data_IF_829589919187
#
_entry.id   IF_829589919187
#
_cell.length_a   1.000
_cell.length_b   1.000
_cell.length_c   1.000
_cell.angle_alpha   90.00
_cell.angle_beta   90.00
_cell.angle_gamma   90.00
#
_symmetry.space_group_name_H-M   'P 1'
#
loop_
_entity.id
_entity.type
_entity.pdbx_description
1 polymer ?
#
# COMPACT_ATOMS: atom_id res chain seq x y z
N UNK A 1 -14.34 6.78 12.73
CA UNK A 1 -13.13 7.35 11.96
C UNK A 1 -13.71 8.54 10.73
N UNK A 2 -12.56 9.45 10.38
CA UNK A 2 -12.59 10.78 9.87
C UNK A 2 -12.74 10.17 8.35
N UNK A 3 -13.39 10.75 7.41
CA UNK A 3 -13.52 11.19 6.02
C UNK A 3 -13.62 12.30 5.18
N UNK A 4 -13.34 12.09 4.09
CA UNK A 4 -13.34 13.25 3.52
C UNK A 4 -13.69 12.89 2.22
N UNK A 5 -14.60 13.83 1.28
CA UNK A 5 -14.79 13.62 -0.15
C UNK A 5 -14.21 14.03 -1.29
N UNK A 6 -14.14 12.78 -2.46
CA UNK A 6 -13.38 12.93 -3.52
C UNK A 6 -13.38 13.27 -4.96
N UNK A 7 -15.09 12.96 -4.61
CA UNK A 7 -15.94 13.15 -5.59
C UNK A 7 -17.79 13.08 -5.46
N UNK A 8 -18.65 13.76 -5.86
CA UNK A 8 -20.04 13.56 -5.31
C UNK A 8 -20.60 11.80 -5.10
N UNK A 9 -20.94 12.03 -3.50
CA UNK A 9 -21.14 10.62 -3.18
C UNK A 9 -20.36 9.47 -2.71
N UNK A 10 -18.60 9.76 -2.92
CA UNK A 10 -17.50 8.96 -2.53
C UNK A 10 -16.53 9.22 -1.52
N UNK A 11 -17.17 8.87 -0.48
CA UNK A 11 -15.70 9.47 0.56
C UNK A 11 -14.55 8.21 0.66
N UNK A 12 -13.56 8.70 0.92
CA UNK A 12 -12.26 7.90 1.68
C UNK A 12 -11.97 8.77 3.64
N UNK A 13 -12.24 7.11 4.04
CA UNK A 13 -11.98 6.89 4.81
C UNK A 13 -10.04 7.04 5.62
N UNK A 14 -9.52 7.63 6.63
CA UNK A 14 -8.52 7.81 6.97
C UNK A 14 -8.51 7.81 8.74
N UNK A 15 -7.17 6.98 8.82
CA UNK A 15 -7.20 7.32 10.52
C UNK A 15 -6.31 7.91 10.84
N UNK A 16 -5.84 8.82 11.88
CA UNK A 16 -4.50 9.75 12.45
C UNK A 16 -4.36 9.07 13.77
N UNK A 17 -2.90 8.94 14.06
CA UNK A 17 -2.45 8.32 15.04
C UNK A 17 -0.99 9.26 15.37
N UNK A 18 -1.62 9.69 16.53
CA UNK A 18 -0.76 11.13 16.40
C UNK A 18 -0.30 11.28 18.43
N UNK A 19 0.76 11.30 18.16
CA UNK A 19 1.34 10.83 20.20
C UNK A 19 2.63 11.83 20.14
N UNK A 20 2.55 12.72 19.07
CA UNK A 20 3.94 13.59 19.38
C UNK A 20 3.66 14.90 20.16
N UNK A 21 4.89 15.53 20.85
CA UNK A 21 4.99 16.79 21.55
C UNK A 21 3.99 17.60 20.84
N UNK A 22 3.15 17.91 21.55
CA UNK A 22 1.76 18.79 20.63
C UNK A 22 2.66 20.46 20.52
N UNK A 23 3.83 20.58 21.21
CA UNK A 23 4.96 21.91 21.35
C UNK A 23 5.74 22.00 20.55
N UNK A 24 5.94 20.78 19.53
CA UNK A 24 7.22 20.60 18.60
C UNK A 24 6.24 20.14 17.16
N UNK A 25 6.69 21.30 16.27
CA UNK A 25 6.91 20.76 14.68
C UNK A 25 7.00 18.78 14.60
N UNK A 26 6.14 17.92 13.93
CA UNK A 26 6.14 16.99 13.63
C UNK A 26 6.12 17.07 12.26
N UNK A 27 6.71 15.99 11.84
CA UNK A 27 6.56 15.20 10.08
C UNK A 27 4.90 14.53 10.21
N UNK A 28 4.72 14.22 8.98
CA UNK A 28 3.27 13.32 8.79
C UNK A 28 3.80 12.12 8.11
N UNK A 29 3.88 11.43 8.47
CA UNK A 29 3.61 9.53 7.42
C UNK A 29 2.78 9.09 7.25
N UNK A 30 2.39 9.33 5.68
CA UNK A 30 1.24 8.15 5.13
C UNK A 30 1.46 7.44 5.14
N UNK A 31 0.80 6.49 5.22
CA UNK A 31 0.79 4.62 4.99
C UNK A 31 -0.54 4.46 4.29
N UNK A 32 0.04 3.85 3.03
CA UNK A 32 -0.89 3.01 1.85
C UNK A 32 -1.05 1.57 1.98
N UNK A 33 -1.97 1.17 1.95
CA UNK A 33 -2.36 -0.05 2.00
C UNK A 33 -1.97 -0.96 0.69
N UNK A 34 -2.84 -2.27 0.71
CA UNK A 34 -2.79 -2.71 -0.09
C UNK A 34 -3.70 -3.58 -1.17
N UNK A 35 -3.95 -4.39 -2.10
CA UNK A 35 -5.10 -4.89 -2.62
C UNK A 35 -5.59 -5.93 -1.31
N UNK A 36 -7.25 -5.91 -1.82
CA UNK A 36 -8.23 -6.29 -0.36
C UNK A 36 -7.80 -5.91 1.02
N UNK A 37 -7.13 -4.93 1.35
CA UNK A 37 -6.48 -4.59 2.65
C UNK A 37 -7.90 -3.00 2.72
N UNK A 38 -6.76 -2.61 4.48
CA UNK A 38 -7.60 -1.00 4.77
C UNK A 38 -6.41 -0.56 5.54
N UNK A 39 -6.27 0.87 6.07
CA UNK A 39 -5.55 0.85 6.96
C UNK A 39 -5.06 0.35 7.74
N UNK A 40 -5.99 -0.58 8.33
CA UNK A 40 -5.17 -1.34 9.60
C UNK A 40 -3.92 -2.83 8.94
N UNK A 41 -4.03 -2.45 8.04
CA UNK A 41 -2.42 -3.16 7.74
C UNK A 41 -0.98 -2.32 8.04
N UNK A 42 -1.20 -1.53 8.38
CA UNK A 42 -0.28 -0.52 8.97
C UNK A 42 -0.20 -0.68 10.86
N UNK A 43 -1.71 -1.51 11.40
CA UNK A 43 -1.42 -1.39 12.73
C UNK A 43 -0.44 -1.76 13.49
N UNK A 44 0.44 -2.22 13.25
CA UNK A 44 1.56 -2.34 13.82
C UNK A 44 2.94 -1.47 13.75
N UNK A 45 2.95 -1.17 12.35
CA UNK A 45 3.84 0.31 12.15
C UNK A 45 3.68 1.75 13.42
N UNK A 46 1.95 2.00 14.19
CA UNK A 46 1.62 2.88 14.53
C UNK A 46 2.50 3.02 15.78
N UNK A 47 3.03 1.93 16.93
CA UNK A 47 3.63 2.01 17.87
C UNK A 47 5.23 2.56 17.68
N UNK A 48 5.93 2.34 16.58
CA UNK A 48 7.17 2.37 15.96
C UNK A 48 6.99 4.15 15.58
N UNK A 49 6.26 4.50 14.78
CA UNK A 49 6.22 5.81 14.77
C UNK A 49 6.05 6.86 15.22
N UNK A 50 4.43 6.86 15.68
CA UNK A 50 3.55 7.72 16.35
C UNK A 50 3.84 8.42 17.22
N UNK A 51 4.90 8.21 17.68
CA UNK A 51 5.76 9.13 18.74
C UNK A 51 6.77 10.00 18.31
N UNK A 52 7.49 10.00 16.81
CA UNK A 52 7.78 10.98 16.13
C UNK A 52 7.44 11.61 14.91
N UNK A 53 6.33 10.99 14.80
CA UNK A 53 5.05 11.54 13.16
C UNK A 53 3.99 11.56 13.39
N UNK A 54 2.92 12.34 12.79
CA UNK A 54 1.67 12.41 12.77
C UNK A 54 1.37 11.35 11.68
N UNK A 55 0.70 9.75 11.90
CA UNK A 55 1.09 8.56 11.03
C UNK A 55 -0.56 9.03 10.78
N UNK A 56 -1.13 9.01 9.60
CA UNK A 56 -2.03 8.75 8.96
C UNK A 56 -2.65 7.60 8.08
N UNK A 57 -3.00 6.79 8.55
CA UNK A 57 -3.75 5.19 7.36
C UNK A 57 -4.58 5.56 6.39
N UNK A 58 -4.41 5.64 5.51
CA UNK A 58 -5.58 6.07 4.31
C UNK A 58 -6.24 4.91 4.04
N UNK A 59 -7.93 4.18 4.11
CA UNK A 59 -8.25 3.57 3.54
C UNK A 59 -8.63 4.33 1.90
N UNK A 60 -8.01 3.52 1.25
CA UNK A 60 -7.99 3.57 -0.44
C UNK A 60 -9.41 3.01 -0.80
N UNK A 61 -9.90 4.02 -1.76
CA UNK A 61 -10.89 4.00 -2.58
C UNK A 61 -11.33 2.93 -2.96
N UNK A 62 -12.79 2.21 -2.40
CA UNK A 62 -13.81 0.94 -2.23
C UNK A 62 -13.39 0.16 -1.39
N UNK A 63 -12.06 0.60 -0.51
CA UNK A 63 -11.70 -0.41 0.76
C UNK A 63 -11.95 0.06 2.25
N UNK A 64 -11.65 -0.74 2.92
CA UNK A 64 -11.88 -0.27 4.52
C UNK A 64 -13.17 0.32 4.63
N UNK A 65 -13.22 1.19 5.40
CA UNK A 65 -14.85 2.11 5.89
C UNK A 65 -14.71 3.15 4.30
N UNK A 66 -13.70 3.47 3.96
CA UNK A 66 -14.20 4.19 2.34
C UNK A 66 -15.31 3.57 1.25
N UNK A 67 -15.97 4.37 1.05
CA UNK A 67 -17.29 4.40 -0.18
C UNK A 67 -16.93 2.88 -0.78
N UNK A 68 -18.11 1.85 -1.20
CA UNK A 68 -16.87 0.54 -1.87
C UNK A 68 -17.81 0.78 -3.26
N UNK A 69 -16.83 0.87 -3.95
CA UNK A 69 -17.71 1.25 -5.47
C UNK A 69 -18.35 -0.19 -5.75
N UNK A 70 -19.33 0.32 -6.93
CA UNK A 70 -19.88 -0.55 -7.57
C UNK A 70 -19.33 -1.27 -8.79
N UNK A 71 -19.89 -2.71 -9.18
CA UNK A 71 -18.81 -3.72 -9.63
C UNK A 71 -18.62 -2.73 -11.37
N UNK A 72 -19.65 -1.92 -12.07
CA UNK A 72 -19.94 -0.91 -13.07
C UNK A 72 -18.54 0.29 -13.18
N UNK A 73 -18.05 0.59 -11.45
CA UNK A 73 -17.28 1.39 -12.02
C UNK A 73 -16.02 1.80 -12.57
N UNK A 74 -15.76 2.60 -12.92
CA UNK A 74 -14.52 2.86 -14.36
C UNK A 74 -13.23 2.84 -13.45
N UNK A 75 -12.78 1.92 -13.07
CA UNK A 75 -11.24 2.11 -12.29
C UNK A 75 -10.05 2.77 -13.62
N UNK A 76 -9.28 3.77 -12.63
CA UNK A 76 -8.27 3.92 -13.78
C UNK A 76 -7.28 4.42 -12.54
N UNK A 77 -5.82 4.13 -12.55
CA UNK A 77 -4.70 4.02 -11.86
C UNK A 77 -4.37 5.59 -11.38
N UNK A 78 -4.83 6.31 -12.04
CA UNK A 78 -4.71 7.78 -12.24
C UNK A 78 -5.68 8.45 -11.15
N UNK A 79 -6.86 8.04 -10.90
CA UNK A 79 -7.75 8.30 -10.18
C UNK A 79 -7.43 8.17 -8.49
N UNK A 80 -6.78 6.82 -8.31
CA UNK A 80 -5.72 6.55 -6.91
C UNK A 80 -4.69 7.09 -6.35
N UNK A 81 -3.75 8.13 -7.57
CA UNK A 81 -3.24 9.21 -7.29
C UNK A 81 -3.53 10.26 -6.89
N UNK A 82 -4.63 10.48 -7.76
CA UNK A 82 -5.55 11.98 -7.14
C UNK A 82 -6.22 12.00 -5.99
N UNK A 83 -7.01 10.50 -5.41
CA UNK A 83 -7.25 10.42 -3.90
C UNK A 83 -6.40 10.83 -3.54
N UNK A 84 -5.31 10.37 -3.59
CA UNK A 84 -4.11 10.44 -2.58
C UNK A 84 -3.37 12.36 -2.45
N UNK A 85 -4.08 12.74 -3.53
CA UNK A 85 -3.30 14.35 -3.99
C UNK A 85 -4.76 15.13 -2.86
N UNK A 86 -5.50 14.54 -3.21
CA UNK A 86 -6.45 15.23 -2.46
C UNK A 86 -6.68 14.77 -0.90
N UNK A 87 -6.06 13.86 -0.12
CA UNK A 87 -5.94 13.87 0.97
C UNK A 87 -4.64 15.21 1.42
N UNK A 88 -3.80 15.48 0.66
CA UNK A 88 -2.55 16.22 1.09
C UNK A 88 -3.50 17.27 1.18
N UNK A 89 -4.24 17.50 0.28
CA UNK A 89 -5.44 19.37 0.16
C UNK A 89 -6.14 19.33 1.48
N UNK A 90 -6.84 18.20 1.92
CA UNK A 90 -7.91 18.05 2.96
C UNK A 90 -7.03 18.27 3.97
N UNK A 91 -5.88 17.28 4.12
CA UNK A 91 -5.26 17.76 5.61
C UNK A 91 -4.45 18.98 5.31
N UNK A 92 -4.10 19.97 4.79
CA UNK A 92 -3.31 21.04 4.57
C UNK A 92 -2.12 20.53 4.71
N UNK A 93 -1.72 19.39 4.07
CA UNK A 93 -0.39 18.77 4.42
C UNK A 93 0.42 19.50 2.95
N UNK A 94 1.83 20.44 3.26
CA UNK A 94 2.26 20.95 1.98
C UNK A 94 3.20 19.08 1.34
N UNK A 95 3.53 18.75 2.22
CA UNK A 95 4.43 17.41 2.06
C UNK A 95 4.59 16.29 3.33
N UNK A 96 4.99 15.10 2.65
CA UNK A 96 5.22 14.23 3.93
C UNK A 96 5.92 13.36 3.31
N UNK A 97 6.49 12.30 4.53
CA UNK A 97 6.79 10.88 4.38
C UNK A 97 5.44 9.75 3.62
N UNK A 98 6.08 9.24 2.76
CA UNK A 98 5.09 8.29 2.27
C UNK A 98 5.51 7.01 2.34
N UNK A 99 4.81 5.94 3.00
CA UNK A 99 4.83 4.23 3.01
C UNK A 99 3.90 3.53 2.27
N UNK A 100 4.48 2.73 1.51
CA UNK A 100 3.43 2.11 0.75
C UNK A 100 3.54 0.58 0.67
N UNK A 101 2.66 -0.25 0.73
CA UNK A 101 2.94 -1.84 0.99
C UNK A 101 2.26 -2.22 -0.48
N UNK A 102 2.98 -3.54 -1.39
CA UNK A 102 2.09 -3.87 -2.78
C UNK A 102 1.67 -2.59 -3.42
N UNK A 103 0.62 -2.65 -4.08
CA UNK A 103 -0.32 -1.65 -4.71
C UNK A 103 0.38 -0.40 -4.28
N UNK A 104 -0.42 -0.23 -3.08
CA UNK A 104 -0.05 1.10 -2.49
C UNK A 104 1.74 1.39 -2.42
N UNK A 105 2.48 0.64 -2.82
CA UNK A 105 3.70 1.06 -2.66
C UNK A 105 3.90 1.50 -4.60
N UNK A 106 2.88 0.75 -5.25
CA UNK A 106 3.21 1.19 -6.67
C UNK A 106 2.14 2.38 -7.09
N UNK A 107 1.56 2.98 -6.23
CA UNK A 107 0.87 4.57 -5.94
C UNK A 107 1.77 5.40 -5.65
N UNK A 108 2.48 4.65 -3.89
CA UNK A 108 2.91 5.75 -3.82
C UNK A 108 4.37 5.78 -4.66
N UNK A 109 5.27 4.93 -5.55
CA UNK A 109 6.16 5.71 -6.80
C UNK A 109 5.50 6.59 -7.34
N UNK A 110 4.56 6.66 -8.18
CA UNK A 110 3.74 7.04 -8.97
C UNK A 110 3.18 8.35 -8.77
N UNK A 111 2.48 8.74 -7.11
CA UNK A 111 2.89 9.77 -6.55
C UNK A 111 4.15 10.61 -6.61
N UNK A 112 4.98 9.86 -6.01
CA UNK A 112 6.66 10.48 -5.96
C UNK A 112 7.82 10.92 -7.13
N UNK A 113 7.02 10.30 -8.33
CA UNK A 113 7.72 10.68 -9.44
C UNK A 113 6.69 11.79 -10.55
N UNK A 114 5.23 11.95 -10.42
CA UNK A 114 4.70 12.88 -10.64
C UNK A 114 4.05 13.94 -10.26
N UNK A 115 4.20 14.05 -8.60
CA UNK A 115 3.91 14.88 -7.15
C UNK A 115 5.24 15.23 -6.63
N UNK A 116 6.74 15.27 -6.85
CA UNK A 116 7.85 15.28 -6.56
C UNK A 116 8.10 15.95 -4.91
N UNK A 117 7.01 17.30 -5.08
CA UNK A 117 7.23 18.11 -4.28
C UNK A 117 6.22 17.52 -2.65
N UNK A 118 5.33 16.92 -2.72
CA UNK A 118 4.36 16.15 -1.90
C UNK A 118 5.17 15.18 -0.72
N UNK A 119 6.20 14.62 -2.07
CA UNK A 119 7.03 13.48 -1.31
C UNK A 119 8.24 13.52 -0.58
N UNK A 120 8.26 13.56 1.00
CA UNK A 120 9.50 14.05 1.27
C UNK A 120 10.35 12.99 1.06
N UNK A 121 10.20 11.67 1.67
CA UNK A 121 10.72 10.43 1.83
C UNK A 121 9.99 9.49 1.46
N UNK A 122 10.31 8.25 0.67
CA UNK A 122 9.40 7.06 -0.15
C UNK A 122 10.07 5.75 0.54
N UNK A 123 9.09 5.00 1.45
CA UNK A 123 9.24 3.48 1.43
C UNK A 123 8.20 3.07 0.40
N UNK A 124 8.78 1.81 0.60
CA UNK A 124 8.09 0.75 -0.99
C UNK A 124 7.91 -0.42 -0.37
N UNK A 125 7.13 -1.14 0.22
CA UNK A 125 6.97 -2.12 0.62
C UNK A 125 6.56 -3.32 0.11
N UNK A 126 7.45 -4.15 -0.40
CA UNK A 126 6.90 -5.24 -1.51
C UNK A 126 6.12 -4.88 -2.97
N UNK A 127 6.19 -3.77 -3.17
CA UNK A 127 5.39 -3.33 -3.99
C UNK A 127 6.18 -3.18 -5.41
N UNK A 128 5.69 -3.77 -6.26
CA UNK A 128 6.25 -3.91 -7.56
C UNK A 128 5.92 -2.43 -8.67
N UNK A 129 6.75 -2.22 -9.47
CA UNK A 129 6.69 -1.15 -10.32
C UNK A 129 5.77 -1.71 -11.75
N UNK A 130 5.47 -2.82 -12.11
CA UNK A 130 4.40 -2.99 -12.91
C UNK A 130 3.39 -4.66 -12.36
N UNK A 131 2.48 -4.10 -12.67
CA UNK A 131 1.71 -5.61 -12.55
C UNK A 131 0.91 -6.17 -13.86
N UNK A 132 1.70 -5.63 -14.91
CA UNK A 132 0.92 -6.58 -16.20
C UNK A 132 1.62 -8.28 -15.87
N UNK A 133 2.18 -8.33 -15.29
CA UNK A 133 2.20 -9.72 -14.72
C UNK A 133 1.07 -10.73 -14.26
N UNK A 134 -0.05 -9.80 -13.66
CA UNK A 134 -1.17 -10.22 -13.14
C UNK A 134 -2.17 -10.39 -14.00
N UNK A 135 -1.84 -10.17 -15.44
CA UNK A 135 -3.47 -10.76 -16.22
C UNK A 135 -3.22 -11.87 -16.58
N UNK A 136 -2.61 -12.95 -16.03
CA UNK A 136 -2.77 -14.28 -16.02
C UNK A 136 -3.38 -14.75 -15.01
N UNK A 137 -3.42 -13.77 -13.62
CA UNK A 137 -3.67 -14.55 -12.24
C UNK A 137 -5.40 -13.55 -12.43
N UNK A 138 -5.91 -12.34 -12.26
CA UNK A 138 -6.87 -11.88 -11.90
C UNK A 138 -8.14 -12.35 -12.73
N UNK A 139 -8.06 -12.97 -13.86
CA UNK A 139 -9.35 -13.69 -14.16
C UNK A 139 -10.11 -14.82 -13.56
N UNK A 140 -8.86 -15.09 -12.42
CA UNK A 140 -9.32 -16.61 -11.87
C UNK A 140 -9.50 -16.06 -10.73
N UNK A 141 -8.83 -15.20 -10.09
CA UNK A 141 -9.06 -13.92 -8.71
C UNK A 141 -10.59 -13.73 -8.88
N UNK A 142 -10.91 -13.17 -9.79
CA UNK A 142 -12.41 -13.05 -10.18
C UNK A 142 -13.59 -13.62 -10.44
N UNK A 143 -13.39 -15.05 -10.82
CA UNK A 143 -14.00 -16.10 -10.79
C UNK A 143 -14.30 -16.96 -10.05
N UNK A 144 -13.40 -16.51 -8.81
CA UNK A 144 -13.34 -17.58 -7.58
C UNK A 144 -14.13 -16.37 -6.71
N UNK A 145 -14.31 -15.24 -6.89
CA UNK A 145 -14.98 -14.00 -5.85
C UNK A 145 -16.13 -13.87 -6.37
N UNK A 146 -16.69 -14.54 -7.51
CA UNK A 146 -17.98 -14.86 -7.86
C UNK A 146 -18.60 -15.75 -7.67
N UNK A 147 -17.97 -17.27 -7.91
CA UNK A 147 -18.62 -18.03 -7.23
C UNK A 147 -18.39 -18.33 -5.61
N UNK A 148 -17.27 -17.91 -4.78
CA UNK A 148 -17.67 -18.45 -3.38
C UNK A 148 -17.49 -17.10 -2.83
N UNK A 149 -17.25 -16.06 -3.06
CA UNK A 149 -16.99 -14.42 -2.24
C UNK A 149 -15.83 -14.72 -1.93
N UNK A 150 -15.51 -13.19 -1.44
CA UNK A 150 -14.24 -12.68 -0.86
C UNK A 150 -13.58 -13.38 -0.28
N UNK A 151 -14.43 -14.22 1.35
CA UNK A 151 -13.78 -14.52 2.48
C UNK A 151 -12.93 -15.73 1.64
N UNK A 152 -13.85 -16.46 0.84
CA UNK A 152 -13.56 -17.86 0.87
C UNK A 152 -11.79 -17.83 -0.62
N UNK A 153 -11.87 -16.00 -1.45
CA UNK A 153 -11.14 -16.15 -2.11
C UNK A 153 -9.59 -15.90 -0.95
N UNK A 154 -9.88 -15.08 -0.45
CA UNK A 154 -8.69 -14.86 0.61
C UNK A 154 -8.55 -15.55 1.25
N UNK A 155 -8.94 -16.31 2.23
CA UNK A 155 -8.94 -17.58 2.74
C UNK A 155 -7.80 -19.00 1.50
N UNK A 156 -8.57 -18.74 0.63
CA UNK A 156 -7.43 -19.35 -0.44
C UNK A 156 -6.32 -18.85 -0.74
N UNK A 157 -5.87 -17.98 -1.04
CA UNK A 157 -4.69 -17.27 -1.63
C UNK A 157 -4.04 -16.24 -0.35
N UNK A 158 -4.30 -16.31 1.18
CA UNK A 158 -3.11 -15.37 1.96
C UNK A 158 -1.91 -16.18 2.89
N UNK A 159 -2.20 -17.71 2.58
CA UNK A 159 -0.48 -18.27 2.68
C UNK A 159 0.21 -18.12 1.83
N UNK A 160 0.09 -17.90 0.60
CA UNK A 160 1.07 -17.34 -0.69
C UNK A 160 1.26 -16.16 -1.04
N UNK A 161 0.39 -15.50 0.31
CA UNK A 161 0.61 -13.52 0.39
C UNK A 161 1.40 -13.90 1.66
N UNK A 162 1.05 -14.42 3.11
CA UNK A 162 1.98 -14.03 3.80
C UNK A 162 3.06 -14.67 4.68
N UNK A 163 3.43 -15.55 3.60
CA UNK A 163 4.46 -16.83 3.58
C UNK A 163 4.24 -18.01 4.43
N UNK A 164 5.36 -18.65 4.65
CA UNK A 164 4.70 -19.84 5.96
C UNK A 164 5.30 -19.50 7.66
N UNK A 165 5.71 -18.10 7.75
CA UNK A 165 6.73 -17.74 8.93
C UNK A 165 5.43 -17.12 9.76
N UNK A 166 3.94 -17.05 9.15
CA UNK A 166 3.12 -16.50 9.40
C UNK A 166 2.36 -17.20 11.13
N UNK A 167 2.14 -16.77 11.84
CA UNK A 167 1.38 -17.52 13.01
C UNK A 167 0.16 -17.90 13.06
N UNK A 168 -1.02 -19.09 12.88
CA UNK A 168 -1.89 -18.88 12.40
C UNK A 168 -3.03 -18.04 12.56
N UNK A 169 -3.05 -17.35 14.35
CA UNK A 169 -4.09 -16.33 14.49
C UNK A 169 -3.89 -15.23 14.00
N UNK A 170 -2.59 -14.76 13.70
CA UNK A 170 -2.60 -13.54 12.83
C UNK A 170 -3.08 -13.64 11.16
N UNK A 171 -2.79 -15.11 10.56
CA UNK A 171 -3.02 -15.38 9.20
C UNK A 171 -4.91 -15.29 9.19
N UNK A 172 -5.36 -15.91 10.97
CA UNK A 172 -6.64 -15.70 10.81
C UNK A 172 -7.49 -14.24 10.47
N UNK A 173 -6.81 -13.19 11.33
CA UNK A 173 -7.02 -12.19 11.49
C UNK A 173 -6.82 -11.23 10.15
N UNK A 174 -5.81 -11.33 9.60
CA UNK A 174 -5.49 -10.80 7.98
C UNK A 174 -6.37 -11.49 6.78
N UNK A 175 -7.24 -12.49 7.02
CA UNK A 175 -8.33 -13.34 6.36
C UNK A 175 -9.22 -12.58 6.62
N UNK A 176 -9.66 -12.25 8.03
CA UNK A 176 -10.72 -11.69 8.24
C UNK A 176 -10.98 -9.96 7.86
N UNK A 177 -9.56 -9.48 7.91
CA UNK A 177 -9.68 -8.22 7.46
C UNK A 177 -10.20 -7.77 6.27
N UNK A 178 -9.55 -8.41 5.22
CA UNK A 178 -9.34 -8.68 3.88
C UNK A 178 -10.73 -8.97 3.32
N UNK A 179 -10.98 -10.01 4.26
CA UNK A 179 -12.32 -10.66 3.81
C UNK A 179 -13.35 -10.09 3.75
N UNK A 180 -13.65 -8.67 4.42
CA UNK A 180 -14.26 -7.64 4.61
C UNK A 180 -14.67 -6.94 3.57
N UNK A 181 -13.50 -6.74 2.62
CA UNK A 181 -13.50 -5.67 1.08
C UNK A 181 -14.60 -6.35 0.18
N UNK A 182 -15.66 -5.32 -0.40
CA UNK A 182 -17.02 -5.52 -1.15
C UNK A 182 -16.38 -6.33 -2.42
N UNK A 183 -17.25 -7.44 -2.82
CA UNK A 183 -16.84 -8.20 -3.92
C UNK A 183 -17.47 -7.04 -5.33
N UNK A 184 -17.74 -6.64 -5.21
CA UNK A 184 -18.23 -5.44 -6.02
C UNK A 184 -16.82 -4.37 -6.44
N UNK A 185 -16.34 -3.81 -5.64
CA UNK A 185 -14.77 -3.36 -5.71
C UNK A 185 -13.67 -3.84 -6.12
N UNK A 186 -13.49 -5.49 -5.67
CA UNK A 186 -12.91 -5.93 -5.95
C UNK A 186 -12.86 -6.28 -7.92
N UNK A 187 -14.34 -6.62 -8.07
CA UNK A 187 -14.23 -6.79 -9.22
C UNK A 187 -14.07 -5.93 -10.92
N UNK A 188 -14.19 -4.57 -10.16
CA UNK A 188 -13.52 -3.49 -10.62
C UNK A 188 -12.08 -3.39 -10.99
N UNK A 189 -11.40 -3.38 -9.32
CA UNK A 189 -10.42 -3.28 -9.34
C UNK A 189 -9.01 -4.53 -9.71
N UNK A 190 -9.94 -5.76 -9.62
CA UNK A 190 -9.21 -6.65 -10.50
C UNK A 190 -8.61 -6.33 -11.94
N UNK A 191 -9.42 -6.12 -12.50
CA UNK A 191 -9.93 -5.39 -14.38
C UNK A 191 -9.12 -4.42 -14.52
N UNK A 192 -8.33 -3.35 -13.99
CA UNK A 192 -7.47 -2.72 -14.17
C UNK A 192 -5.48 -2.73 -13.13
N UNK A 193 -6.03 -3.64 -12.47
CA UNK A 193 -4.46 -4.35 -11.87
C UNK A 193 -3.51 -4.48 -13.14
N UNK A 194 -3.71 -5.40 -13.89
CA UNK A 194 -3.02 -5.33 -14.85
C UNK A 194 -2.67 -4.64 -16.07
N UNK A 195 -3.08 -3.27 -15.96
CA UNK A 195 -2.64 -1.82 -16.32
C UNK A 195 -1.63 -1.79 -15.83
N UNK A 196 -1.61 -1.88 -14.58
CA UNK A 196 -0.85 -0.85 -13.97
C UNK A 196 0.65 -0.77 -14.33
N UNK A 197 0.82 -0.06 -14.72
CA UNK A 197 2.95 0.06 -15.02
C UNK A 197 3.29 1.77 -14.48
N UNK A 198 4.19 1.54 -13.95
CA UNK A 198 4.91 2.72 -13.46
C UNK A 198 6.66 2.52 -13.67
N UNK A 199 6.96 1.88 -14.52
CA UNK A 199 8.35 1.56 -14.68
C UNK A 199 9.04 2.62 -15.39
N UNK A 200 8.40 3.52 -16.23
CA UNK A 200 8.87 4.62 -17.37
C UNK A 200 9.15 5.52 -16.18
N UNK A 201 8.54 5.48 -14.99
CA UNK A 201 8.38 7.00 -14.54
C UNK A 201 8.92 6.91 -13.18
N UNK A 202 9.44 5.56 -12.29
CA UNK A 202 10.60 5.34 -11.18
C UNK A 202 11.54 6.21 -11.41
N UNK A 203 12.65 6.71 -12.48
CA UNK A 203 13.48 7.65 -12.57
C UNK A 203 13.34 8.80 -12.36
N UNK A 204 12.34 9.45 -12.72
CA UNK A 204 11.47 10.69 -12.21
C UNK A 204 11.35 10.84 -10.74
N UNK A 205 11.06 9.99 -9.81
CA UNK A 205 11.20 9.87 -7.61
C UNK A 205 12.55 10.88 -7.91
N UNK A 206 12.19 11.87 -7.02
CA UNK A 206 13.37 13.11 -6.24
C UNK A 206 13.49 12.63 -4.81
N UNK A 207 12.26 11.94 -4.56
CA UNK A 207 12.65 11.56 -2.87
C UNK A 207 13.71 10.94 -2.59
N UNK A 208 14.56 10.71 -1.55
CA UNK A 208 15.36 9.77 -0.99
C UNK A 208 14.46 8.55 -0.60
N UNK A 209 14.54 7.34 -1.46
CA UNK A 209 13.97 6.20 -1.02
C UNK A 209 14.59 4.34 -0.82
N UNK A 210 13.29 3.79 0.11
CA UNK A 210 13.84 2.92 1.02
C UNK A 210 12.55 2.16 0.02
N UNK A 211 13.50 0.71 -0.55
CA UNK A 211 12.86 -0.27 -1.13
C UNK A 211 12.75 -1.23 0.09
N UNK A 212 11.67 -2.21 0.15
CA UNK A 212 12.07 -3.10 0.93
C UNK A 212 11.54 -4.58 0.43
N UNK A 213 12.18 -5.41 -0.51
CA UNK A 213 11.61 -7.05 -0.72
C UNK A 213 12.20 -8.08 -0.15
N UNK A 214 11.68 -9.52 -0.39
CA UNK A 214 11.82 -10.87 0.29
C UNK A 214 12.76 -11.47 -1.23
N UNK A 215 13.57 -12.85 -0.54
CA UNK A 215 13.81 -13.16 -1.59
C UNK A 215 12.84 -14.55 -2.26
N UNK A 216 11.57 -14.92 -1.50
CA UNK A 216 10.55 -15.66 -1.74
C UNK A 216 9.39 -14.73 -2.53
N UNK A 217 9.30 -13.68 -2.52
CA UNK A 217 8.34 -12.69 -3.07
C UNK A 217 7.84 -13.12 -4.55
N UNK A 218 6.56 -13.56 -4.45
CA UNK A 218 5.76 -13.36 -5.72
C UNK A 218 5.29 -12.29 -6.40
N UNK A 219 5.38 -11.16 -6.12
CA UNK A 219 4.96 -10.14 -6.99
C UNK A 219 6.17 -9.35 -7.98
N UNK A 220 7.44 -9.87 -7.80
CA UNK A 220 8.66 -10.22 -8.59
C UNK A 220 9.74 -10.87 -7.62
N UNK A 221 10.86 -10.48 -8.62
CA UNK A 221 12.27 -11.62 -8.11
C UNK A 221 12.79 -10.10 -7.51
N UNK A 222 13.63 -10.30 -6.84
CA UNK A 222 15.06 -9.49 -6.20
C UNK A 222 15.91 -8.83 -7.73
N UNK A 223 16.08 -9.58 -8.22
CA UNK A 223 16.54 -8.76 -9.84
C UNK A 223 15.44 -8.40 -10.16
N UNK A 224 14.36 -8.46 -10.49
CA UNK A 224 13.26 -7.57 -10.90
C UNK A 224 13.22 -5.92 -10.29
N UNK A 225 13.31 -6.32 -9.15
CA UNK A 225 12.88 -5.32 -8.02
C UNK A 225 14.08 -4.55 -8.05
N UNK A 226 15.30 -5.05 -8.06
CA UNK A 226 16.44 -3.91 -8.09
C UNK A 226 16.66 -3.57 -9.90
N UNK A 227 16.43 -4.00 -10.64
CA UNK A 227 16.54 -3.35 -12.16
C UNK A 227 15.58 -1.93 -12.17
N UNK A 228 14.52 -2.21 -12.14
CA UNK A 228 13.66 -0.52 -11.08
C UNK A 228 14.47 -0.24 -10.71
N UNK A 229 14.87 -0.58 -8.82
CA UNK A 229 15.12 0.21 -8.14
C UNK A 229 15.96 1.19 -8.09
N UNK A 230 17.15 0.56 -9.00
CA UNK A 230 18.29 0.99 -9.52
C UNK A 230 18.63 2.66 -10.73
N UNK A 231 17.31 2.43 -10.64
CA UNK A 231 16.64 4.00 -11.78
C UNK A 231 16.37 4.65 -10.61
N UNK A 232 15.80 4.61 -9.69
CA UNK A 232 16.02 5.56 -8.62
C UNK A 232 16.61 6.30 -7.31
N UNK A 233 17.31 7.41 -8.19
CA UNK A 233 18.84 8.47 -7.96
C UNK A 233 18.62 8.09 -6.13
N UNK A 234 19.67 7.64 -5.38
CA UNK A 234 20.37 7.27 -4.05
C UNK A 234 19.00 6.65 -3.56
N UNK A 235 18.68 5.57 -4.14
CA UNK A 235 17.65 4.74 -3.36
C UNK A 235 18.35 3.69 -2.64
N UNK A 236 17.72 3.03 -1.73
CA UNK A 236 18.19 1.16 -1.13
C UNK A 236 17.36 0.55 -1.46
N UNK A 237 17.75 -0.76 -1.56
CA UNK A 237 17.24 -1.97 -1.34
C UNK A 237 17.78 -2.30 0.06
N UNK A 238 16.69 -3.19 0.63
CA UNK A 238 17.03 -3.92 1.75
C UNK A 238 16.12 -5.27 1.11
N UNK A 239 16.61 -6.67 0.97
CA UNK A 239 15.93 -7.69 0.60
C UNK A 239 16.28 -8.58 2.10
N UNK A 240 14.57 -8.67 2.55
CA UNK A 240 14.84 -9.77 3.76
C UNK A 240 14.59 -11.00 3.10
N UNK A 241 14.79 -12.12 4.59
CA UNK A 241 14.95 -13.76 4.13
C UNK A 241 13.48 -14.60 4.21
N UNK A 242 12.55 -13.63 3.70
CA UNK A 242 11.11 -14.46 3.90
C UNK A 242 10.56 -14.97 2.64
N UNK A 243 9.65 -16.01 2.67
CA UNK A 243 8.62 -16.29 1.53
C UNK A 243 7.41 -15.77 1.34
N UNK A 244 7.08 -14.65 2.03
CA UNK A 244 5.96 -13.62 1.84
C UNK A 244 6.77 -12.54 1.08
N UNK A 245 5.53 -11.94 0.20
CA UNK A 245 5.88 -10.99 -0.74
C UNK A 245 4.83 -9.67 0.46
N UNK A 246 4.54 -9.73 1.40
CA UNK A 246 4.03 -8.81 2.25
C UNK A 246 4.58 -8.54 3.67
N UNK A 247 6.06 -8.28 3.60
CA UNK A 247 6.66 -7.51 4.49
C UNK A 247 6.31 -7.12 5.71
N UNK A 248 5.33 -5.74 5.36
CA UNK A 248 5.01 -5.34 6.60
C UNK A 248 3.65 -6.32 7.49
N UNK A 249 3.56 -7.68 7.16
CA UNK A 249 2.29 -8.30 7.97
C UNK A 249 3.71 -9.44 8.06
N UNK A 250 4.35 -10.43 7.63
CA UNK A 250 5.13 -11.28 7.84
C UNK A 250 5.78 -10.61 8.77
N UNK A 251 7.14 -9.56 8.42
CA UNK A 251 7.62 -9.29 9.59
C UNK A 251 7.58 -7.65 10.16
N UNK A 252 6.51 -7.49 10.82
CA UNK A 252 5.54 -5.75 10.71
C UNK A 252 6.59 -5.21 11.60
N UNK A 253 7.80 -5.73 12.81
CA UNK A 253 8.37 -5.25 14.03
C UNK A 253 9.99 -5.14 12.97
N UNK A 254 10.32 -5.94 12.62
CA UNK A 254 11.46 -5.39 11.57
C UNK A 254 11.44 -4.74 10.39
N UNK A 255 10.53 -4.58 9.61
CA UNK A 255 10.11 -3.42 8.66
C UNK A 255 9.87 -2.30 9.15
N UNK A 256 9.03 -2.17 10.24
CA UNK A 256 8.44 -1.18 10.47
C UNK A 256 10.03 -0.30 11.59
N UNK A 257 10.77 -1.08 12.19
CA UNK A 257 12.03 -0.27 12.34
C UNK A 257 13.07 0.37 11.30
N UNK A 258 12.90 -0.68 10.42
CA UNK A 258 13.50 -0.27 9.30
C UNK A 258 13.31 1.15 8.06
N UNK A 259 11.53 1.29 8.64
CA UNK A 259 11.03 2.23 7.81
C UNK A 259 11.16 3.64 8.85
N UNK A 260 10.92 3.70 10.23
CA UNK A 260 11.47 4.25 11.19
C UNK A 260 12.80 5.12 10.88
N UNK A 261 14.09 4.08 11.09
CA UNK A 261 15.32 4.46 10.68
C UNK A 261 15.62 5.55 9.08
N UNK A 262 14.96 4.85 8.73
CA UNK A 262 14.89 5.45 7.40
C UNK A 262 14.05 6.50 7.26
N UNK A 263 13.00 6.83 8.03
CA UNK A 263 12.00 8.07 7.75
C UNK A 263 13.31 9.33 8.59
N UNK A 264 14.00 9.00 9.56
CA UNK A 264 13.92 9.91 10.85
C UNK A 264 15.09 10.22 10.73
N UNK A 265 16.46 9.43 10.50
CA UNK A 265 17.96 9.38 10.29
C UNK A 265 17.78 10.71 8.92
#
# INVERSE_FOLDING_TARGET
MPHFEVSPGIRLAYTVDDFTDPWLPAPTVLLLHGLAESGEAFRAFVPALARQARVVRLDLRGYGESTPMPADHEWRFDRLIADVVALFGHLGLARAHVVGGKIGGTIAMALAARHPALVDRLAVLGGPASLTNMSGRTPAWRAQIAAEGVPAWVAASNAGRMGTRMPEAALAWWTQMMGRTAASTLEGFLRMVPSVDVTAEVGRIRAPTLVVTTTGSGLGSVAEVRAWQERIAGSRLVVMENDSYHVAASDPDATAALVKDFLFD
#
